data_IF_035044903395
#
_entry.id   IF_035044903395
#
_cell.length_a   1.000
_cell.length_b   1.000
_cell.length_c   1.000
_cell.angle_alpha   90.00
_cell.angle_beta   90.00
_cell.angle_gamma   90.00
#
_symmetry.space_group_name_H-M   'P 1'
#
loop_
_entity.id
_entity.type
_entity.pdbx_description
1 polymer ?
#
# COMPACT_ATOMS: atom_id res chain seq x y z
N UNK A 1 6.28 5.82 -38.96
CA UNK A 1 7.11 4.40 -38.46
C UNK A 1 7.33 4.94 -37.01
N UNK A 2 7.57 6.27 -36.41
CA UNK A 2 8.22 6.87 -35.93
C UNK A 2 6.54 6.07 -34.75
N UNK A 3 7.11 6.20 -33.15
CA UNK A 3 6.43 5.94 -32.36
C UNK A 3 6.83 7.77 -31.31
N UNK A 4 4.94 7.88 -31.08
CA UNK A 4 5.53 8.77 -29.88
C UNK A 4 4.81 8.91 -28.73
N UNK A 5 5.06 9.44 -27.74
CA UNK A 5 5.02 8.81 -26.43
C UNK A 5 4.87 10.29 -25.77
N UNK A 6 3.85 10.17 -25.26
CA UNK A 6 3.33 11.84 -24.39
C UNK A 6 2.96 11.50 -23.04
N UNK A 7 3.42 12.10 -21.50
CA UNK A 7 2.77 12.40 -20.69
C UNK A 7 1.75 13.77 -20.53
N UNK A 8 0.49 13.76 -20.10
CA UNK A 8 0.21 15.05 -19.59
C UNK A 8 -0.33 15.07 -18.13
N UNK A 9 -0.79 16.05 -17.58
CA UNK A 9 -1.49 16.20 -16.56
C UNK A 9 -2.96 15.83 -16.52
N UNK A 10 -3.59 15.84 -17.63
CA UNK A 10 -5.20 16.02 -17.41
C UNK A 10 -5.62 15.02 -19.45
N UNK A 11 -6.06 13.99 -19.23
CA UNK A 11 -6.27 13.94 -20.95
C UNK A 11 -7.01 15.34 -21.65
N UNK A 12 -6.82 15.05 -22.81
CA UNK A 12 -6.58 15.89 -23.92
C UNK A 12 -8.10 16.50 -24.09
N UNK A 13 -8.98 15.60 -23.85
CA UNK A 13 -10.70 15.79 -23.96
C UNK A 13 -10.88 16.13 -22.97
N UNK A 14 -10.50 15.96 -22.04
CA UNK A 14 -11.16 16.82 -20.48
C UNK A 14 -11.46 18.03 -20.36
N UNK A 15 -12.34 19.04 -19.60
CA UNK A 15 -12.49 20.02 -19.19
C UNK A 15 -11.50 21.05 -18.46
N UNK A 16 -9.77 20.02 -18.42
CA UNK A 16 -8.91 19.78 -17.56
C UNK A 16 -7.87 20.22 -18.63
N UNK A 17 -7.83 20.09 -19.40
CA UNK A 17 -6.92 19.57 -20.50
C UNK A 17 -5.66 20.83 -20.55
N UNK A 18 -5.57 21.90 -20.19
CA UNK A 18 -4.83 22.61 -20.51
C UNK A 18 -4.46 23.37 -18.86
N UNK A 19 -4.60 22.50 -17.82
CA UNK A 19 -4.32 22.91 -16.55
C UNK A 19 -3.02 22.01 -16.34
N UNK A 20 -1.92 22.89 -15.65
CA UNK A 20 -0.85 22.36 -14.87
C UNK A 20 -0.52 20.96 -13.92
N UNK A 21 0.24 20.31 -14.27
CA UNK A 21 0.32 19.16 -13.51
C UNK A 21 2.00 18.98 -12.86
N UNK A 22 1.61 18.93 -12.08
CA UNK A 22 3.29 17.92 -11.33
C UNK A 22 2.78 16.64 -10.11
N UNK A 23 3.84 15.39 -9.91
CA UNK A 23 3.08 14.50 -9.19
C UNK A 23 1.79 14.82 -7.93
N UNK A 24 1.74 16.10 -7.41
CA UNK A 24 1.45 16.05 -6.10
C UNK A 24 -0.19 16.33 -6.77
N UNK A 25 -0.47 17.23 -8.00
CA UNK A 25 -1.60 17.44 -8.53
C UNK A 25 -1.84 16.28 -8.96
N UNK A 26 -1.59 15.65 -9.89
CA UNK A 26 -2.19 14.40 -10.27
C UNK A 26 -2.32 13.01 -8.84
N UNK A 27 -1.97 13.41 -7.87
CA UNK A 27 -2.20 12.79 -6.52
C UNK A 27 -3.42 13.46 -6.42
N UNK A 28 -3.44 14.15 -5.99
CA UNK A 28 -4.91 15.32 -5.36
C UNK A 28 -6.22 15.06 -6.54
N UNK A 29 -6.05 14.56 -7.23
CA UNK A 29 -7.13 14.78 -8.44
C UNK A 29 -7.51 13.78 -9.06
N UNK A 30 -6.54 12.49 -8.80
CA UNK A 30 -6.75 11.09 -9.24
C UNK A 30 -6.86 10.11 -8.17
N UNK A 31 -7.53 10.84 -6.75
CA UNK A 31 -7.91 10.53 -5.90
C UNK A 31 -6.79 9.77 -4.82
N UNK A 32 -5.94 9.19 -5.03
CA UNK A 32 -4.49 8.68 -4.04
C UNK A 32 -4.40 9.80 -3.05
N UNK A 33 -4.42 10.78 -3.06
CA UNK A 33 -4.48 11.75 -1.67
C UNK A 33 -5.35 11.81 -1.14
N UNK A 34 -6.81 11.60 -1.40
CA UNK A 34 -7.93 11.50 -1.13
C UNK A 34 -8.29 10.67 -0.33
N UNK A 35 -7.92 9.00 -0.44
CA UNK A 35 -8.00 7.93 0.51
C UNK A 35 -6.90 7.48 1.38
N UNK A 36 -5.62 8.54 1.42
CA UNK A 36 -5.24 8.78 2.39
C UNK A 36 -4.78 9.39 3.55
N UNK A 37 -4.84 9.10 4.51
CA UNK A 37 -4.78 9.76 6.15
C UNK A 37 -5.48 9.31 7.15
N UNK A 38 -5.71 9.65 7.89
CA UNK A 38 -6.90 9.04 8.99
C UNK A 38 -8.30 9.69 9.12
N UNK A 39 -8.96 8.36 9.27
CA UNK A 39 -10.37 8.58 8.87
C UNK A 39 -10.65 10.08 9.84
N UNK A 40 -11.18 10.30 10.52
CA UNK A 40 -11.74 11.91 11.10
C UNK A 40 -10.57 13.02 11.11
N UNK A 41 -9.74 12.69 9.96
CA UNK A 41 -8.64 13.85 9.17
C UNK A 41 -8.31 14.25 8.29
N UNK A 42 -7.63 15.06 7.73
CA UNK A 42 -7.66 15.89 6.65
C UNK A 42 -6.80 14.78 5.61
N UNK A 43 -6.85 15.05 4.08
CA UNK A 43 -6.11 14.01 3.33
C UNK A 43 -4.85 14.33 3.53
N UNK A 44 -3.80 13.27 3.08
CA UNK A 44 -2.24 13.26 3.48
C UNK A 44 -1.67 13.05 2.44
N UNK A 45 -0.98 13.81 1.81
CA UNK A 45 -0.11 13.39 0.86
C UNK A 45 0.65 12.64 0.75
N UNK A 46 1.09 11.49 0.26
CA UNK A 46 1.76 10.45 -0.13
C UNK A 46 3.52 10.54 -0.36
N UNK A 47 3.91 10.33 0.85
CA UNK A 47 5.54 10.76 0.34
C UNK A 47 6.13 10.52 -0.72
N UNK A 48 5.78 9.09 -1.88
CA UNK A 48 5.84 8.81 -2.84
C UNK A 48 5.47 9.42 -4.18
N UNK A 49 6.66 9.56 -4.66
CA UNK A 49 6.40 10.30 -6.33
C UNK A 49 5.46 9.20 -7.71
N UNK A 50 4.47 8.85 -6.65
CA UNK A 50 3.94 7.60 -7.52
C UNK A 50 3.12 8.11 -8.93
N UNK A 51 2.72 9.80 -8.44
CA UNK A 51 2.19 10.77 -10.06
C UNK A 51 2.76 10.87 -10.81
N UNK A 52 4.38 10.68 -10.67
CA UNK A 52 5.35 10.71 -11.95
C UNK A 52 5.80 9.20 -12.16
N UNK A 53 6.49 8.43 -11.19
CA UNK A 53 6.80 7.34 -11.72
C UNK A 53 5.42 6.22 -11.90
N UNK A 54 4.71 6.21 -11.50
CA UNK A 54 3.87 5.19 -11.72
C UNK A 54 3.67 5.75 -13.13
N UNK A 55 3.32 6.79 -13.45
CA UNK A 55 2.92 7.05 -14.82
C UNK A 55 3.46 6.93 -15.94
N UNK A 56 5.01 7.33 -15.56
CA UNK A 56 6.07 6.93 -16.73
C UNK A 56 6.50 5.30 -16.73
N UNK A 57 6.07 4.66 -15.68
CA UNK A 57 5.96 2.61 -15.58
C UNK A 57 4.92 2.96 -16.90
N UNK A 58 3.46 2.97 -16.71
CA UNK A 58 2.75 2.93 -17.42
C UNK A 58 2.69 3.11 -19.05
N UNK A 59 3.35 4.32 -19.43
CA UNK A 59 3.65 4.82 -20.45
C UNK A 59 4.92 3.77 -20.98
N UNK A 60 5.84 3.31 -20.39
CA UNK A 60 6.39 2.39 -21.08
C UNK A 60 6.01 1.20 -21.38
N UNK A 61 5.04 0.85 -20.83
CA UNK A 61 4.34 -0.40 -21.30
C UNK A 61 3.78 0.09 -22.66
N UNK A 62 3.19 1.47 -22.57
CA UNK A 62 2.74 1.29 -23.77
C UNK A 62 3.64 1.66 -25.13
N UNK A 63 4.56 2.18 -25.00
CA UNK A 63 5.69 1.93 -25.38
C UNK A 63 6.22 0.58 -26.08
N UNK A 64 6.82 -0.13 -24.97
CA UNK A 64 6.60 -2.00 -25.73
C UNK A 64 6.00 -2.32 -26.37
N UNK A 65 4.12 -1.84 -25.92
CA UNK A 65 3.02 -2.53 -26.74
C UNK A 65 3.12 -2.00 -28.09
N UNK A 66 3.62 -0.76 -28.54
CA UNK A 66 3.83 0.00 -29.56
C UNK A 66 4.91 -0.21 -30.53
N UNK A 67 6.11 -0.86 -29.84
CA UNK A 67 6.82 -1.29 -30.10
C UNK A 67 6.78 -2.83 -31.00
N UNK A 68 6.10 -3.82 -30.26
CA UNK A 68 5.61 -5.23 -30.63
C UNK A 68 4.69 -5.09 -31.68
N UNK A 69 3.68 -3.95 -31.69
CA UNK A 69 2.69 -3.97 -32.92
C UNK A 69 3.33 -3.41 -34.38
N UNK A 70 4.32 -2.73 -33.70
CA UNK A 70 5.29 -2.19 -35.52
C UNK A 70 6.04 -3.14 -36.34
N UNK A 71 6.55 -4.13 -35.44
CA UNK A 71 7.13 -5.48 -35.69
C UNK A 71 5.82 -6.16 -37.02
N UNK A 72 5.08 -6.11 -36.68
CA UNK A 72 3.97 -6.99 -37.32
C UNK A 72 3.25 -5.57 -38.37
N UNK A 73 2.90 -4.44 -38.43
CA UNK A 73 2.18 -3.49 -38.91
C UNK A 73 2.72 -2.70 -39.68
N UNK A 74 4.57 -2.62 -39.58
CA UNK A 74 5.28 -1.37 -39.96
C UNK A 74 5.08 -0.08 -39.60
N UNK A 75 3.84 0.51 -38.93
CA UNK A 75 3.44 1.67 -38.61
C UNK A 75 3.90 1.58 -37.08
N UNK A 76 3.80 3.09 -37.06
CA UNK A 76 3.89 3.72 -35.59
C UNK A 76 2.68 4.44 -35.10
N UNK A 77 2.65 5.18 -34.30
CA UNK A 77 1.78 5.55 -33.02
C UNK A 77 1.98 6.76 -31.93
N UNK A 78 0.79 7.50 -32.09
CA UNK A 78 1.11 8.40 -30.70
C UNK A 78 0.10 7.91 -29.88
N UNK A 79 0.90 7.97 -28.62
CA UNK A 79 0.42 6.92 -26.68
C UNK A 79 0.82 8.27 -25.85
N UNK A 80 -0.45 8.45 -25.70
CA UNK A 80 -0.48 9.25 -24.52
C UNK A 80 -1.20 8.48 -23.22
N UNK A 81 -0.58 9.13 -22.17
CA UNK A 81 -1.25 9.21 -20.81
C UNK A 81 -1.42 10.32 -19.83
N UNK A 82 -2.39 10.14 -19.11
CA UNK A 82 -2.65 11.18 -18.52
C UNK A 82 -2.73 10.61 -16.84
N UNK A 83 -1.53 11.83 -16.37
CA UNK A 83 -1.27 11.51 -14.69
C UNK A 83 -2.30 11.47 -13.85
N UNK A 84 -3.43 12.30 -13.89
CA UNK A 84 -4.62 12.18 -13.16
C UNK A 84 -5.44 10.55 -13.47
N UNK A 85 -5.42 10.61 -14.86
CA UNK A 85 -5.95 8.54 -14.75
C UNK A 85 -5.21 7.77 -14.40
N UNK A 86 -3.75 7.33 -14.76
CA UNK A 86 -2.67 6.75 -13.79
C UNK A 86 -3.38 6.83 -12.19
N UNK A 87 -3.18 7.61 -12.07
CA UNK A 87 -3.89 8.36 -10.19
C UNK A 87 -4.81 6.92 -9.88
N UNK A 88 -6.23 7.46 -10.81
CA UNK A 88 -7.51 6.59 -10.86
C UNK A 88 -7.02 4.99 -11.07
N UNK A 89 -6.30 4.82 -11.86
CA UNK A 89 -5.97 3.12 -12.02
C UNK A 89 -5.33 2.86 -10.55
N UNK A 90 -4.71 3.27 -9.88
CA UNK A 90 -4.39 3.27 -8.25
C UNK A 90 -5.01 2.87 -7.51
N UNK A 91 -6.43 3.49 -7.35
CA UNK A 91 -7.75 4.02 -6.73
C UNK A 91 -8.46 2.64 -6.67
N UNK A 92 -8.22 1.85 -7.89
CA UNK A 92 -9.39 0.72 -7.91
C UNK A 92 -9.58 0.11 -7.42
N UNK A 93 -9.06 -0.36 -5.89
CA UNK A 93 -9.76 -1.11 -5.04
C UNK A 93 -10.60 -0.06 -3.69
N UNK A 94 -10.32 0.63 -3.58
CA UNK A 94 -10.91 1.80 -2.81
C UNK A 94 -12.19 2.03 -3.85
N UNK A 95 -12.40 2.67 -5.08
CA UNK A 95 -13.38 2.81 -5.76
C UNK A 95 -14.33 1.79 -6.05
N UNK A 96 -13.63 -0.08 -5.85
CA UNK A 96 -14.93 -0.96 -6.11
C UNK A 96 -15.14 -0.88 -4.32
N UNK A 97 -15.28 -0.39 -3.97
CA UNK A 97 -15.60 -0.30 -2.37
C UNK A 97 -16.40 0.88 -2.41
N UNK A 98 -16.14 2.17 -2.58
CA UNK A 98 -16.97 3.18 -3.02
C UNK A 98 -18.07 2.71 -4.10
N UNK A 99 -18.07 1.93 -4.95
CA UNK A 99 -19.08 1.74 -5.78
C UNK A 99 -20.70 0.61 -5.35
N UNK A 100 -20.33 0.33 -4.18
CA UNK A 100 -21.16 -0.56 -2.91
C UNK A 100 -21.79 0.57 -2.03
N UNK A 101 -21.52 1.93 -2.27
CA UNK A 101 -22.11 2.49 -0.93
C UNK A 101 -22.89 4.14 -1.46
N UNK A 102 -23.72 4.51 -0.36
CA UNK A 102 -23.96 5.92 -1.26
C UNK A 102 -23.27 7.12 -0.23
N UNK A 103 -22.77 6.58 0.63
CA UNK A 103 -21.59 7.74 1.32
C UNK A 103 -20.34 7.60 0.90
N UNK A 104 -19.62 8.49 1.45
CA UNK A 104 -18.21 8.68 1.67
C UNK A 104 -16.94 7.84 1.96
N UNK A 105 -16.53 7.05 1.55
CA UNK A 105 -15.98 5.85 2.33
C UNK A 105 -14.75 6.42 3.07
N UNK A 106 -14.66 6.17 4.28
CA UNK A 106 -13.64 7.14 5.26
C UNK A 106 -12.49 6.51 4.88
N UNK A 107 -11.29 7.05 4.95
CA UNK A 107 -10.26 6.97 4.98
C UNK A 107 -9.45 5.85 6.33
N UNK A 108 -8.94 5.04 5.56
CA UNK A 108 -8.53 4.13 6.08
C UNK A 108 -7.07 3.67 7.30
N UNK A 109 -6.73 5.13 7.15
CA UNK A 109 -5.63 5.27 8.46
C UNK A 109 -4.23 4.03 7.96
N UNK A 110 -3.76 3.98 9.07
CA UNK A 110 -3.08 2.53 8.85
C UNK A 110 -3.26 1.65 9.07
N UNK A 111 -4.82 0.86 9.41
CA UNK A 111 -5.07 -0.15 9.24
C UNK A 111 -5.71 -1.15 7.81
N UNK A 112 -6.42 -2.14 7.57
CA UNK A 112 -6.64 -2.58 6.76
C UNK A 112 -8.31 -2.82 7.24
N UNK A 113 -9.78 -2.17 6.50
CA UNK A 113 -10.77 -2.04 7.34
C UNK A 113 -11.41 -3.21 7.10
N UNK A 114 -12.00 -3.66 8.39
CA UNK A 114 -12.54 -4.93 8.70
C UNK A 114 -11.63 -6.20 8.74
N UNK A 115 -10.25 -5.93 9.30
CA UNK A 115 -9.10 -6.88 9.31
C UNK A 115 -8.56 -6.32 10.42
N UNK A 116 -8.42 -7.78 11.52
CA UNK A 116 -7.53 -8.01 12.63
C UNK A 116 -6.60 -8.92 12.65
N UNK A 117 -5.37 -9.03 12.74
CA UNK A 117 -4.46 -7.51 12.82
C UNK A 117 -4.52 -7.90 11.47
N UNK A 118 -4.27 -6.14 11.27
CA UNK A 118 -3.66 -5.68 9.90
C UNK A 118 -3.71 -4.21 10.35
N UNK A 119 -2.14 -3.80 10.54
CA UNK A 119 -2.14 -2.48 10.59
C UNK A 119 -0.57 -2.12 10.95
N UNK A 120 -0.45 -1.17 11.70
CA UNK A 120 1.29 -0.92 12.61
C UNK A 120 0.85 -1.03 13.75
N UNK A 121 2.60 -1.44 14.49
CA UNK A 121 2.00 -1.87 15.65
C UNK A 121 4.15 -1.67 15.72
N UNK A 122 3.57 -0.33 17.39
CA UNK A 122 5.03 -0.12 17.72
C UNK A 122 5.73 -1.15 18.04
N UNK A 123 7.41 -0.94 17.79
CA UNK A 123 8.49 -1.88 18.70
C UNK A 123 9.33 -1.17 19.33
N UNK A 124 10.63 -1.64 19.92
CA UNK A 124 11.42 -1.21 20.55
C UNK A 124 12.30 -0.47 19.91
N UNK A 125 12.79 0.69 20.37
CA UNK A 125 12.43 1.28 21.55
C UNK A 125 11.25 2.46 21.92
N UNK A 126 10.26 2.51 20.65
CA UNK A 126 9.21 3.38 21.01
C UNK A 126 9.31 4.10 20.47
N UNK A 127 10.07 4.89 19.36
CA UNK A 127 10.51 6.16 18.79
C UNK A 127 9.26 6.40 17.63
N UNK A 128 9.25 7.37 16.76
CA UNK A 128 8.09 7.13 15.28
C UNK A 128 8.52 6.69 14.41
N UNK A 129 10.02 6.41 14.43
CA UNK A 129 10.55 5.07 13.01
C UNK A 129 9.98 3.48 13.55
N UNK A 130 9.72 3.33 14.37
CA UNK A 130 9.93 1.95 15.37
C UNK A 130 8.91 1.39 14.87
N UNK A 131 8.02 0.96 13.93
CA UNK A 131 6.60 0.21 13.58
C UNK A 131 7.32 -1.26 12.93
N UNK A 132 6.40 -1.92 13.28
CA UNK A 132 6.58 -3.18 12.16
C UNK A 132 4.65 -2.89 11.53
N UNK A 133 4.43 -3.80 10.17
CA UNK A 133 3.19 -3.52 9.96
C UNK A 133 2.90 -4.90 9.59
N UNK A 134 1.86 -5.65 10.73
CA UNK A 134 1.57 -6.87 11.15
C UNK A 134 -0.01 -7.38 10.00
N UNK A 135 0.22 -8.09 9.72
CA UNK A 135 -1.55 -8.70 8.61
C UNK A 135 -1.47 -10.09 8.73
N UNK A 136 -2.93 -10.42 9.18
CA UNK A 136 -3.35 -11.68 9.35
C UNK A 136 -4.51 -11.70 8.03
N UNK A 137 -4.84 -12.35 6.48
CA UNK A 137 -5.17 -12.25 5.88
C UNK A 137 -6.63 -13.24 6.44
N UNK A 138 -7.86 -12.68 5.74
CA UNK A 138 -9.05 -12.92 6.52
C UNK A 138 -9.80 -14.56 5.79
N UNK A 139 -8.73 -14.46 4.62
CA UNK A 139 -8.84 -16.06 4.04
C UNK A 139 -7.82 -17.10 4.50
N UNK A 140 -7.04 -16.93 5.74
CA UNK A 140 -6.05 -17.39 5.84
C UNK A 140 -6.19 -17.49 7.16
N UNK A 141 -6.80 -18.36 8.46
CA UNK A 141 -6.86 -18.42 9.93
C UNK A 141 -5.80 -18.92 10.10
N UNK A 142 -4.52 -19.81 9.44
CA UNK A 142 -3.30 -20.07 10.10
C UNK A 142 -2.24 -18.86 10.24
N UNK A 143 -2.65 -18.09 9.61
CA UNK A 143 -2.11 -16.35 10.14
C UNK A 143 -1.91 -16.21 11.75
N UNK A 144 -3.46 -16.29 11.86
CA UNK A 144 -3.38 -15.72 13.14
C UNK A 144 -2.75 -16.92 14.53
N UNK A 145 -3.31 -18.21 14.17
CA UNK A 145 -2.56 -19.20 15.05
C UNK A 145 -1.33 -19.01 14.84
N UNK A 146 -0.73 -18.89 14.17
CA UNK A 146 0.83 -18.43 14.22
C UNK A 146 1.57 -17.57 14.76
N UNK A 147 0.59 -16.12 14.37
CA UNK A 147 0.67 -15.08 15.15
C UNK A 147 0.74 -15.51 16.50
N UNK A 148 -0.83 -16.15 17.41
CA UNK A 148 -0.21 -16.33 18.25
C UNK A 148 0.52 -17.43 19.35
N UNK A 149 1.18 -18.01 18.43
CA UNK A 149 2.49 -18.75 18.68
C UNK A 149 3.29 -18.01 19.20
N UNK A 150 3.55 -17.08 18.28
CA UNK A 150 4.84 -16.36 18.39
C UNK A 150 4.97 -15.26 19.57
N UNK A 151 3.73 -14.48 19.48
CA UNK A 151 3.58 -13.49 20.61
C UNK A 151 3.31 -14.05 22.29
N UNK A 152 3.28 -15.26 22.15
CA UNK A 152 2.56 -16.36 23.59
C UNK A 152 1.36 -16.59 23.48
N UNK A 153 0.88 -16.20 23.25
CA UNK A 153 -1.10 -16.17 23.06
C UNK A 153 -1.92 -17.01 22.48
N UNK A 154 -1.77 -18.42 22.73
CA UNK A 154 -1.97 -19.26 22.12
C UNK A 154 -3.65 -19.62 22.78
N UNK A 155 -3.87 -18.84 23.82
CA UNK A 155 -5.37 -18.57 24.40
C UNK A 155 -6.01 -17.87 23.39
N UNK A 156 -5.55 -16.82 23.28
CA UNK A 156 -6.48 -16.32 21.79
C UNK A 156 -6.29 -16.83 20.52
N UNK A 157 -5.74 -17.36 20.44
CA UNK A 157 -6.16 -19.11 18.98
C UNK A 157 -6.85 -19.63 19.20
N UNK A 158 -7.35 -19.77 20.71
CA UNK A 158 -8.44 -21.07 20.85
C UNK A 158 -10.25 -20.25 21.66
N UNK A 159 -9.68 -19.12 21.78
CA UNK A 159 -11.13 -18.10 22.11
C UNK A 159 -11.86 -18.07 20.74
N UNK A 160 -13.23 -18.71 21.04
CA UNK A 160 -14.01 -18.44 20.20
C UNK A 160 -14.41 -17.18 19.36
N UNK A 161 -14.33 -15.97 20.68
CA UNK A 161 -14.55 -14.92 19.97
C UNK A 161 -13.24 -14.30 18.57
N UNK A 162 -12.29 -14.79 18.94
CA UNK A 162 -11.45 -14.33 17.86
C UNK A 162 -11.10 -15.83 16.42
N UNK A 163 -11.82 -16.51 16.28
CA UNK A 163 -12.43 -17.58 15.30
C UNK A 163 -12.37 -17.29 13.88
N UNK A 164 -12.34 -16.06 13.92
CA UNK A 164 -12.61 -15.37 12.29
C UNK A 164 -11.71 -14.10 12.09
N UNK A 165 -11.33 -13.42 11.24
CA UNK A 165 -11.34 -12.42 10.97
C UNK A 165 -12.07 -11.60 11.40
N UNK A 166 -13.55 -11.26 10.76
CA UNK A 166 -14.70 -10.50 11.25
C UNK A 166 -14.39 -10.70 12.66
N UNK A 167 -14.80 -11.34 13.99
CA UNK A 167 -15.10 -11.52 15.23
C UNK A 167 -13.76 -11.08 15.58
N UNK A 168 -12.50 -11.18 15.54
CA UNK A 168 -11.04 -10.62 15.83
C UNK A 168 -11.59 -8.87 15.45
N UNK A 169 -11.72 -8.47 14.26
CA UNK A 169 -12.23 -7.21 14.06
C UNK A 169 -13.15 -6.33 14.88
N UNK A 170 -14.22 -7.27 15.85
CA UNK A 170 -15.38 -6.56 16.25
C UNK A 170 -14.39 -6.72 17.99
N UNK A 171 -13.20 -7.24 18.34
CA UNK A 171 -12.47 -7.38 19.36
C UNK A 171 -11.28 -7.08 18.99
N UNK A 172 -11.30 -5.91 18.22
CA UNK A 172 -9.42 -5.08 17.57
C UNK A 172 -9.04 -4.74 18.64
N UNK A 173 -9.51 -4.11 19.47
CA UNK A 173 -7.98 -3.63 20.86
C UNK A 173 -7.71 -4.51 21.38
N UNK A 174 -8.12 -5.40 21.89
CA UNK A 174 -7.87 -7.18 22.34
C UNK A 174 -6.83 -7.50 21.65
N UNK A 175 -7.13 -7.49 20.28
CA UNK A 175 -6.07 -8.08 19.56
C UNK A 175 -4.66 -7.26 19.56
N UNK A 176 -5.06 -6.04 19.16
CA UNK A 176 -3.47 -4.90 19.35
C UNK A 176 -2.96 -4.71 20.33
N UNK A 177 -3.61 -4.99 21.63
CA UNK A 177 -3.11 -4.86 22.86
C UNK A 177 -2.36 -6.58 22.74
N UNK A 178 -2.74 -6.74 22.62
CA UNK A 178 -1.84 -8.64 22.85
C UNK A 178 -0.43 -8.44 21.88
N UNK A 179 -0.67 -7.52 20.75
CA UNK A 179 0.47 -7.67 19.93
C UNK A 179 1.44 -6.60 20.13
N UNK A 180 0.91 -5.38 20.35
CA UNK A 180 1.44 -4.64 21.09
C UNK A 180 2.52 -5.14 22.81
N UNK A 181 1.75 -5.69 23.40
CA UNK A 181 2.30 -5.95 24.98
C UNK A 181 3.58 -6.74 24.36
N UNK A 182 3.64 -7.62 22.99
CA UNK A 182 4.92 -8.20 22.82
C UNK A 182 6.07 -7.67 21.83
N UNK A 183 5.46 -6.88 20.47
CA UNK A 183 5.86 -6.07 19.43
C UNK A 183 7.06 -5.15 20.36
N UNK A 184 6.41 -4.28 21.48
CA UNK A 184 7.46 -3.17 22.49
C UNK A 184 8.51 -3.88 22.84
N UNK A 185 8.89 -5.22 23.08
CA UNK A 185 9.93 -5.97 23.55
C UNK A 185 10.84 -6.59 22.79
N UNK A 186 11.01 -6.03 21.35
CA UNK A 186 11.08 -6.10 20.73
C UNK A 186 11.89 -5.33 19.26
N UNK A 187 12.95 -5.21 18.60
CA UNK A 187 13.13 -3.95 17.49
C UNK A 187 11.96 -4.89 16.14
N UNK A 188 11.73 -3.66 15.46
CA UNK A 188 11.16 -3.58 14.28
C UNK A 188 11.22 -4.82 13.07
N UNK A 189 12.59 -4.85 13.17
CA UNK A 189 13.41 -5.88 12.66
C UNK A 189 13.56 -7.55 13.62
N UNK A 190 13.32 -7.26 14.83
CA UNK A 190 13.03 -8.59 15.37
C UNK A 190 11.88 -9.21 15.31
N UNK A 191 11.09 -7.89 15.28
CA UNK A 191 9.56 -8.57 14.95
C UNK A 191 9.28 -8.88 13.78
N UNK A 192 9.50 -8.47 12.41
CA UNK A 192 9.70 -8.76 11.23
C UNK A 192 10.34 -10.08 10.99
N UNK A 193 11.65 -10.39 11.57
CA UNK A 193 12.06 -11.86 11.77
C UNK A 193 11.79 -13.23 12.20
N UNK A 194 10.70 -12.54 13.32
CA UNK A 194 9.67 -13.70 14.56
C UNK A 194 9.18 -13.76 13.45
N UNK A 195 8.23 -13.26 12.98
CA UNK A 195 6.47 -13.32 12.64
C UNK A 195 6.88 -13.85 11.09
N UNK A 196 7.32 -13.24 10.46
CA UNK A 196 7.61 -13.77 9.26
C UNK A 196 8.26 -14.80 8.82
N UNK A 197 9.32 -15.38 9.68
CA UNK A 197 9.53 -16.66 9.49
C UNK A 197 8.42 -17.79 9.64
N UNK A 198 7.93 -17.65 10.55
CA UNK A 198 6.18 -18.54 11.06
C UNK A 198 5.87 -18.32 9.82
N UNK A 199 6.02 -17.77 8.87
CA UNK A 199 4.40 -17.14 7.62
C UNK A 199 3.68 -16.59 7.63
N UNK A 200 3.85 -15.31 8.38
CA UNK A 200 2.92 -14.50 8.81
C UNK A 200 3.26 -13.13 8.42
N UNK A 201 2.54 -12.67 7.52
CA UNK A 201 2.70 -11.26 6.51
C UNK A 201 3.34 -10.58 7.32
N UNK A 202 4.63 -9.66 7.63
CA UNK A 202 4.93 -9.27 8.62
C UNK A 202 6.24 -8.17 7.65
N UNK A 203 6.67 -6.72 7.73
CA UNK A 203 7.35 -5.98 7.73
C UNK A 203 7.42 -4.87 8.41
N UNK A 204 8.94 -4.99 8.87
CA UNK A 204 9.63 -3.53 9.73
C UNK A 204 9.26 -2.50 8.46
N UNK A 205 8.87 -0.99 9.34
CA UNK A 205 8.60 -0.07 8.30
C UNK A 205 10.34 0.84 8.76
N UNK A 206 11.25 0.71 7.63
CA UNK A 206 12.12 1.65 6.81
C UNK A 206 11.96 2.42 6.48
N UNK A 207 13.02 3.81 7.49
CA UNK A 207 12.95 5.05 6.84
C UNK A 207 14.14 4.88 5.79
N UNK A 208 14.06 6.02 5.02
CA UNK A 208 15.12 6.49 3.87
C UNK A 208 16.57 6.09 4.51
N UNK A 209 17.29 6.15 5.85
CA UNK A 209 18.39 6.10 5.95
C UNK A 209 18.46 4.94 6.09
N UNK A 210 17.75 3.97 6.86
CA UNK A 210 17.70 2.50 6.91
C UNK A 210 17.90 2.12 5.20
N UNK A 211 17.08 1.74 4.49
CA UNK A 211 16.99 1.37 2.98
C UNK A 211 18.65 2.27 2.76
N UNK A 212 18.82 2.98 2.17
CA UNK A 212 20.25 3.32 1.83
C UNK A 212 21.31 2.68 2.44
N UNK A 213 21.44 1.74 3.32
CA UNK A 213 22.53 1.04 4.31
C UNK A 213 22.13 -0.53 4.39
N UNK A 214 20.95 -0.55 3.54
CA UNK A 214 20.47 -2.39 3.80
C UNK A 214 21.16 -2.85 2.80
N UNK A 215 22.02 -3.89 3.13
CA UNK A 215 22.95 -4.64 2.80
C UNK A 215 22.70 -5.70 1.14
N UNK A 216 21.19 -5.77 1.31
CA UNK A 216 20.51 -6.78 0.11
C UNK A 216 20.55 -5.53 -0.56
N UNK A 217 20.22 -4.18 -0.68
CA UNK A 217 19.90 -3.58 -1.90
C UNK A 217 20.82 -3.00 -2.26
N UNK A 218 22.36 -2.56 -1.55
CA UNK A 218 23.34 -2.84 -2.03
C UNK A 218 23.85 -3.53 -2.55
N UNK A 219 23.84 -4.99 -2.12
CA UNK A 219 24.83 -5.77 -3.54
C UNK A 219 23.69 -6.07 -4.42
N UNK A 220 22.88 -5.82 -4.80
CA UNK A 220 21.90 -6.04 -5.67
C UNK A 220 21.81 -5.09 -6.53
N UNK A 221 22.89 -3.77 -6.21
CA UNK A 221 23.03 -2.70 -7.08
C UNK A 221 21.48 -1.45 -7.22
N UNK A 222 20.87 -1.39 -6.01
CA UNK A 222 19.92 -0.89 -6.09
C UNK A 222 20.17 0.59 -5.51
N UNK A 223 20.62 0.76 -5.05
CA UNK A 223 21.62 2.14 -4.31
C UNK A 223 22.91 2.10 -4.57
#
# INVERSE_FOLDING_TARGET
>A
RIIFAQVKGFAPDSKHADYLSFDMIAQATGGTMGINGMPDEPPIRPGSTVGDTGTGMLLSMGIIAALFQRVTTGKGQHIQIAMRDAMLNYCRTPMSRQAARDDVMPRGGNGVSGTAPGGLYPCKPGGLDDYAYIFCSRGNEEHWKRLCKVIGREDLAKDPRMASGDLRFDHKEEVDKAITDWTMQHTKTEVMEAIAGEKVPCGAVYNTYELMRDDDFLKRGMM
#
